data_IF_844629101564
#
_entry.id   IF_844629101564
#
_cell.length_a   1.000
_cell.length_b   1.000
_cell.length_c   1.000
_cell.angle_alpha   90.00
_cell.angle_beta   90.00
_cell.angle_gamma   90.00
#
_symmetry.space_group_name_H-M   'P 1'
#
loop_
_entity.id
_entity.type
_entity.pdbx_description
1 polymer ?
#
# COMPACT_ATOMS: atom_id res chain seq x y z
N UNK A 1 2.11 -2.22 -16.71
CA UNK A 1 1.96 -1.46 -15.29
C UNK A 1 2.30 -1.91 -14.29
N UNK A 2 0.83 -2.64 -13.65
CA UNK A 2 0.81 -3.74 -12.20
C UNK A 2 2.13 -4.14 -12.12
N UNK A 3 2.91 -4.82 -13.03
CA UNK A 3 4.24 -5.64 -13.26
C UNK A 3 5.27 -4.96 -12.33
N UNK A 4 5.87 -3.78 -12.74
CA UNK A 4 6.41 -2.79 -12.01
C UNK A 4 6.23 -2.20 -11.14
N UNK A 5 4.94 -1.78 -10.75
CA UNK A 5 4.36 -1.88 -9.06
C UNK A 5 4.54 -2.74 -8.09
N UNK A 6 4.23 -4.36 -8.63
CA UNK A 6 4.20 -5.18 -8.09
C UNK A 6 6.40 -5.44 -7.47
N UNK A 7 6.88 -4.93 -8.68
CA UNK A 7 8.55 -5.17 -8.53
C UNK A 7 8.93 -4.16 -7.18
N UNK A 8 8.73 -3.05 -7.10
CA UNK A 8 8.48 -2.05 -6.19
C UNK A 8 7.82 -2.79 -4.88
N UNK A 9 6.79 -3.27 -4.54
CA UNK A 9 6.33 -3.88 -3.36
C UNK A 9 7.10 -4.90 -2.91
N UNK A 10 7.47 -6.06 -3.53
CA UNK A 10 8.83 -7.09 -3.67
C UNK A 10 10.09 -6.11 -2.91
N UNK A 11 10.08 -5.55 -3.60
CA UNK A 11 11.74 -4.64 -3.04
C UNK A 11 11.13 -4.48 -1.85
N UNK A 12 10.44 -3.13 -1.55
CA UNK A 12 9.07 -2.87 -0.05
C UNK A 12 9.30 -3.83 0.88
N UNK A 13 9.10 -4.84 0.28
CA UNK A 13 8.68 -6.07 1.34
C UNK A 13 10.06 -6.68 1.91
N UNK A 14 11.09 -6.92 1.24
CA UNK A 14 11.99 -7.80 0.95
C UNK A 14 13.14 -6.63 2.35
N UNK A 15 12.59 -5.33 2.19
CA UNK A 15 14.09 -4.47 2.65
C UNK A 15 13.02 -4.23 4.00
N UNK A 16 12.32 -3.47 4.39
CA UNK A 16 11.74 -3.09 5.44
C UNK A 16 10.78 -4.10 6.36
N UNK A 17 10.44 -4.74 5.54
CA UNK A 17 8.69 -5.55 5.74
C UNK A 17 7.84 -5.02 6.18
N UNK A 18 6.94 -4.00 5.71
CA UNK A 18 5.78 -3.27 6.55
C UNK A 18 4.77 -4.41 7.10
N UNK A 19 4.09 -3.91 7.93
CA UNK A 19 2.78 -4.89 7.99
C UNK A 19 1.66 -4.37 7.56
N UNK A 20 1.46 -3.46 6.51
CA UNK A 20 0.67 -3.23 5.54
C UNK A 20 0.84 -1.99 4.54
N UNK A 21 1.09 -2.16 3.56
CA UNK A 21 1.20 -1.03 2.00
C UNK A 21 -0.53 -0.40 1.71
N UNK A 22 -0.01 0.59 1.57
CA UNK A 22 -1.53 1.74 1.12
C UNK A 22 -0.82 2.30 0.13
N UNK A 23 -1.28 1.83 -1.30
CA UNK A 23 -1.41 2.44 -2.68
C UNK A 23 -2.36 3.42 -2.89
N UNK A 24 -1.91 4.55 -2.68
CA UNK A 24 -2.64 5.54 -3.25
C UNK A 24 -2.51 6.27 -4.56
N UNK A 25 -3.53 7.32 -4.90
CA UNK A 25 -3.09 8.41 -6.09
C UNK A 25 -4.23 7.88 -7.28
N UNK A 26 -4.88 9.12 -7.86
CA UNK A 26 -5.89 8.96 -8.92
C UNK A 26 -5.76 7.54 -9.97
N UNK A 27 -4.54 7.12 -10.12
CA UNK A 27 -4.45 6.05 -11.27
C UNK A 27 -4.69 4.84 -10.44
N UNK A 28 -5.17 4.35 -10.06
CA UNK A 28 -5.41 3.59 -8.60
C UNK A 28 -7.03 3.03 -8.48
N UNK A 29 -7.64 1.76 -9.26
CA UNK A 29 -8.68 1.48 -8.99
C UNK A 29 -8.33 -0.30 -8.64
N UNK A 30 -9.95 -0.83 -8.19
CA UNK A 30 -10.19 -2.11 -7.52
C UNK A 30 -8.99 -2.92 -8.79
N UNK A 31 -9.87 -2.72 -9.92
CA UNK A 31 -8.87 -3.92 -10.88
C UNK A 31 -7.60 -3.48 -10.77
N UNK A 32 -6.72 -2.46 -11.04
CA UNK A 32 -5.65 -2.72 -11.30
C UNK A 32 -5.09 -3.12 -9.72
N UNK A 33 -5.37 -2.78 -8.78
CA UNK A 33 -4.72 -3.24 -7.68
C UNK A 33 -4.75 -4.86 -7.48
N UNK A 34 -5.69 -5.41 -7.89
CA UNK A 34 -5.87 -6.81 -8.27
C UNK A 34 -5.12 -7.37 -9.33
N UNK A 35 -5.26 -7.03 -10.51
CA UNK A 35 -3.45 -7.24 -11.08
C UNK A 35 -2.31 -7.18 -10.78
N UNK A 36 -2.10 -6.08 -9.78
CA UNK A 36 -0.97 -6.12 -8.74
C UNK A 36 -0.65 -7.01 -7.75
N UNK A 37 -1.93 -7.83 -6.75
CA UNK A 37 -1.80 -8.49 -6.12
C UNK A 37 -1.15 -9.77 -7.27
N UNK A 38 -1.68 -10.46 -8.06
CA UNK A 38 -1.18 -11.40 -8.86
C UNK A 38 0.22 -10.96 -9.42
N UNK A 39 0.70 -10.03 -10.09
CA UNK A 39 2.21 -9.86 -9.94
C UNK A 39 3.15 -10.05 -8.66
N UNK A 40 2.73 -9.21 -7.92
CA UNK A 40 3.43 -9.57 -6.51
C UNK A 40 4.09 -11.22 -6.10
N UNK A 41 2.27 -12.05 -6.03
CA UNK A 41 2.65 -13.21 -5.46
C UNK A 41 3.52 -14.11 -6.64
N UNK A 42 3.38 -13.84 -8.33
CA UNK A 42 4.07 -14.21 -9.28
C UNK A 42 5.74 -13.88 -8.92
N UNK A 43 5.75 -12.93 -8.45
CA UNK A 43 7.74 -11.90 -7.89
C UNK A 43 8.13 -12.58 -6.94
N UNK A 44 7.59 -12.91 -5.67
CA UNK A 44 7.75 -13.26 -4.49
C UNK A 44 7.99 -14.59 -4.46
N UNK A 45 6.95 -15.81 -5.21
CA UNK A 45 7.14 -17.12 -5.27
C UNK A 45 7.25 -17.18 -3.88
N UNK A 46 6.50 -17.39 -3.36
CA UNK A 46 6.06 -17.67 -1.74
C UNK A 46 7.50 -17.68 -0.74
N UNK A 47 8.35 -16.74 -1.34
CA UNK A 47 10.25 -16.55 -0.52
C UNK A 47 9.44 -16.42 1.20
N UNK A 48 9.01 -15.63 1.15
CA UNK A 48 8.36 -15.23 2.58
C UNK A 48 7.20 -14.89 3.19
N UNK A 49 6.36 -15.16 3.97
CA UNK A 49 5.50 -15.40 4.29
C UNK A 49 4.86 -13.59 4.59
N UNK A 50 3.63 -13.30 4.07
CA UNK A 50 3.17 -12.09 3.89
C UNK A 50 1.70 -12.09 4.42
N UNK A 51 0.62 -11.48 4.76
CA UNK A 51 -0.38 -11.19 5.37
C UNK A 51 -1.65 -11.44 4.28
N UNK A 52 -2.52 -12.15 4.73
CA UNK A 52 -3.81 -12.15 3.04
C UNK A 52 -3.33 -10.79 2.18
N UNK A 53 -3.49 -10.90 0.80
CA UNK A 53 -3.15 -9.94 -0.41
C UNK A 53 -4.30 -8.44 0.15
N UNK A 54 -5.39 -9.10 0.46
CA UNK A 54 -6.55 -8.02 0.58
C UNK A 54 -6.14 -7.12 2.37
N UNK A 55 -5.50 -7.53 3.07
CA UNK A 55 -5.41 -6.53 3.53
C UNK A 55 -3.78 -6.16 4.02
N UNK A 56 -2.89 -6.83 2.98
CA UNK A 56 -1.89 -6.68 2.87
C UNK A 56 -0.96 -5.00 2.05
N UNK A 57 -2.03 -5.84 1.05
CA UNK A 57 -1.68 -4.50 -0.49
C UNK A 57 -3.00 -3.54 -0.78
N UNK A 58 -3.11 -2.28 -0.02
CA UNK A 58 -4.77 -1.87 -0.31
C UNK A 58 -4.38 -0.70 -0.46
N UNK A 59 -5.88 -0.22 -0.70
CA UNK A 59 -6.18 1.38 -0.90
C UNK A 59 -6.42 2.42 0.19
N UNK A 60 -6.50 3.60 0.16
CA UNK A 60 -6.80 4.22 1.29
C UNK A 60 -7.88 4.02 1.63
N UNK A 61 -8.15 4.06 2.85
CA UNK A 61 -9.58 4.21 3.35
C UNK A 61 -10.01 5.70 3.71
N UNK A 62 -9.73 6.64 3.34
CA UNK A 62 -10.14 7.51 3.23
C UNK A 62 -10.12 7.92 1.44
N UNK A 63 -11.85 8.98 1.34
CA UNK A 63 -12.08 9.16 0.25
C UNK A 63 -11.72 10.43 -0.65
N UNK A 64 -11.70 10.81 -1.60
CA UNK A 64 -11.58 11.65 -2.09
C UNK A 64 -10.07 12.07 -2.34
N UNK A 65 -8.80 11.09 -1.90
CA UNK A 65 -7.60 11.84 -1.84
C UNK A 65 -7.08 12.40 -0.62
N UNK A 66 -8.45 12.34 0.31
CA UNK A 66 -8.21 13.47 1.87
C UNK A 66 -6.91 12.56 2.98
N UNK A 67 -6.37 11.55 2.55
CA UNK A 67 -5.99 11.17 3.27
C UNK A 67 -4.10 12.06 3.81
N UNK A 68 -3.93 12.94 2.56
CA UNK A 68 -2.99 14.12 3.30
C UNK A 68 -3.48 15.45 4.17
N UNK A 69 -4.65 15.66 3.82
CA UNK A 69 -5.52 16.69 4.32
C UNK A 69 -5.49 16.30 6.25
N UNK A 70 -6.13 14.65 6.37
CA UNK A 70 -6.76 14.30 7.16
C UNK A 70 -4.93 14.10 8.38
N UNK A 71 -3.71 13.72 7.45
CA UNK A 71 -2.51 13.69 8.11
C UNK A 71 -1.93 14.84 8.46
N UNK A 72 -2.60 16.25 8.18
CA UNK A 72 -2.00 17.29 8.43
C UNK A 72 -2.90 17.63 9.90
N UNK A 73 -3.50 17.69 9.85
CA UNK A 73 -4.35 17.75 10.88
C UNK A 73 -4.17 16.88 12.29
N UNK A 74 -3.76 15.52 12.02
CA UNK A 74 -3.17 14.34 12.83
C UNK A 74 -1.74 14.70 13.78
N UNK A 75 -1.21 15.40 12.55
CA UNK A 75 0.29 16.26 12.92
C UNK A 75 -0.19 17.67 13.89
N UNK A 76 -1.01 18.41 13.50
CA UNK A 76 -1.23 19.37 14.36
C UNK A 76 -1.93 19.24 15.59
N UNK A 77 -3.02 18.39 15.47
CA UNK A 77 -3.08 17.31 17.43
C UNK A 77 -2.05 17.10 17.79
N UNK A 78 -0.68 16.64 17.49
CA UNK A 78 0.08 15.87 17.85
C UNK A 78 1.14 17.37 18.56
N UNK A 79 1.19 18.41 17.74
CA UNK A 79 1.97 19.54 18.58
C UNK A 79 1.42 20.00 19.16
N UNK A 80 0.16 20.02 19.46
CA UNK A 80 -0.97 20.63 20.53
C UNK A 80 -0.97 19.93 21.58
N UNK A 81 -0.85 18.37 21.53
CA UNK A 81 -0.57 17.62 22.55
C UNK A 81 1.47 17.59 23.34
N UNK A 82 2.25 18.10 22.73
CA UNK A 82 3.55 17.82 22.89
C UNK A 82 3.65 19.39 23.54
#
# INVERSE_FOLDING_TARGET
MAYYVAQALVQTTLTIRPGKIVLGGSVLNTDFLDKIRIEFTRLLNDYVQVPPLEKYITLPSIKNNGSATIGNFALAIKRLQS
#
